data_IF_497151587800
#
_entry.id   IF_497151587800
#
_cell.length_a   1.000
_cell.length_b   1.000
_cell.length_c   1.000
_cell.angle_alpha   90.00
_cell.angle_beta   90.00
_cell.angle_gamma   90.00
#
_symmetry.space_group_name_H-M   'P 1'
#
loop_
_entity.id
_entity.type
_entity.pdbx_description
1 polymer ?
#
# COMPACT_ATOMS: atom_id res chain seq x y z
N UNK A 1 16.48 15.98 32.12
CA UNK A 1 16.13 14.57 31.16
C UNK A 1 15.08 14.17 31.79
N UNK A 2 13.80 14.32 31.34
CA UNK A 2 13.05 13.60 32.27
C UNK A 2 13.17 12.14 31.69
N UNK A 3 13.24 11.22 32.80
CA UNK A 3 13.51 9.66 33.05
C UNK A 3 12.15 9.33 32.99
N UNK A 4 11.66 8.08 31.98
CA UNK A 4 10.38 7.49 31.76
C UNK A 4 10.24 6.84 33.56
N UNK A 5 8.75 7.41 34.01
CA UNK A 5 8.39 6.91 35.51
C UNK A 5 8.00 5.58 35.26
N UNK A 6 7.95 4.91 33.98
CA UNK A 6 7.14 3.35 34.02
C UNK A 6 8.53 2.06 34.00
N UNK A 7 8.11 1.29 34.71
CA UNK A 7 8.83 0.15 34.94
C UNK A 7 8.69 -1.23 33.70
N UNK A 8 9.64 -1.75 33.53
CA UNK A 8 8.88 -2.79 32.28
C UNK A 8 8.14 -3.88 33.22
N UNK A 9 6.78 -4.54 32.85
CA UNK A 9 6.41 -5.29 33.50
C UNK A 9 5.31 -4.67 34.17
N UNK A 10 5.52 -3.25 35.04
CA UNK A 10 4.53 -2.41 35.79
C UNK A 10 3.12 -2.60 34.99
N UNK A 11 2.34 -2.81 35.71
CA UNK A 11 0.89 -2.65 35.29
C UNK A 11 0.16 -1.16 35.87
N UNK A 12 -0.52 -0.66 34.89
CA UNK A 12 -1.44 0.51 35.36
C UNK A 12 -2.61 1.19 34.28
N UNK A 13 -3.47 1.43 35.12
CA UNK A 13 -4.73 2.36 34.47
C UNK A 13 -4.12 3.25 33.55
N UNK A 14 -4.83 3.20 32.41
CA UNK A 14 -4.68 4.51 31.12
C UNK A 14 -5.64 4.50 30.42
N UNK A 15 -6.15 5.51 30.13
CA UNK A 15 -6.99 6.31 29.10
C UNK A 15 -6.69 6.79 27.79
N UNK A 16 -7.01 5.59 27.34
CA UNK A 16 -6.69 6.03 25.25
C UNK A 16 -7.39 7.16 25.23
N UNK A 17 -6.68 8.61 24.40
CA UNK A 17 -7.25 9.37 24.26
C UNK A 17 -7.02 10.00 22.56
N UNK A 18 -6.25 8.72 21.74
CA UNK A 18 -5.71 9.24 20.15
C UNK A 18 -5.38 8.05 20.03
N UNK A 19 -5.58 7.73 18.72
CA UNK A 19 -5.10 6.86 17.55
C UNK A 19 -3.58 7.05 17.25
N UNK A 20 -2.39 5.99 17.36
CA UNK A 20 -1.25 6.31 15.79
C UNK A 20 -1.74 5.84 14.82
N UNK A 21 -0.42 6.43 14.00
CA UNK A 21 -0.52 5.67 13.02
C UNK A 21 -0.61 4.64 12.00
N UNK A 22 -0.17 3.52 12.95
CA UNK A 22 0.16 2.01 13.21
C UNK A 22 -1.23 1.17 13.72
N UNK A 23 -2.19 1.90 13.99
CA UNK A 23 -3.61 1.67 14.57
C UNK A 23 -3.34 1.42 16.26
N UNK A 24 -2.23 1.73 16.86
CA UNK A 24 -2.35 1.72 18.01
C UNK A 24 -3.02 2.81 19.15
N UNK A 25 -3.59 2.45 20.25
CA UNK A 25 -3.73 3.25 21.03
C UNK A 25 -2.77 4.24 21.61
N UNK A 26 -3.05 5.54 21.76
CA UNK A 26 -2.15 6.74 22.82
C UNK A 26 -2.78 6.58 24.09
N UNK A 27 -2.09 6.76 25.01
CA UNK A 27 -2.59 7.08 26.41
C UNK A 27 -1.31 7.97 26.65
N UNK A 28 -1.06 8.95 28.11
CA UNK A 28 -0.34 9.19 29.37
C UNK A 28 -0.63 8.87 30.21
N UNK A 29 0.85 8.35 30.92
CA UNK A 29 0.89 7.79 31.95
C UNK A 29 2.28 8.65 32.61
N UNK A 30 2.00 10.03 33.65
CA UNK A 30 2.47 10.25 34.33
C UNK A 30 3.97 11.27 33.19
N UNK A 31 2.68 12.02 32.32
CA UNK A 31 3.74 12.70 31.00
C UNK A 31 4.26 11.63 30.53
N UNK A 32 4.56 10.33 30.36
CA UNK A 32 5.37 9.50 29.34
C UNK A 32 4.23 8.80 28.19
N UNK A 33 4.68 9.14 26.94
CA UNK A 33 3.26 8.51 26.05
C UNK A 33 3.80 6.85 25.96
N UNK A 34 2.48 6.25 26.18
CA UNK A 34 2.51 4.75 25.84
C UNK A 34 1.56 4.51 25.03
N UNK A 35 2.06 3.65 23.90
CA UNK A 35 1.57 3.02 23.28
C UNK A 35 1.22 1.93 23.10
N UNK A 36 -0.26 1.11 22.94
CA UNK A 36 -1.35 -0.21 23.25
C UNK A 36 -1.99 -0.54 22.16
N UNK A 37 -1.22 -1.48 21.16
CA UNK A 37 -2.12 -2.15 20.20
C UNK A 37 -3.24 -2.56 20.75
N UNK A 38 -4.06 -2.41 20.09
CA UNK A 38 -5.65 -3.44 20.39
C UNK A 38 -6.46 -2.55 20.73
N UNK A 39 -6.10 -1.22 21.68
CA UNK A 39 -6.55 -0.05 22.54
C UNK A 39 -7.26 0.86 21.68
N UNK A 40 -8.10 1.35 21.77
CA UNK A 40 -9.17 2.30 21.02
C UNK A 40 -9.19 3.72 21.55
N UNK A 41 -9.76 4.74 21.05
CA UNK A 41 -9.73 5.62 21.69
C UNK A 41 -11.05 6.22 22.50
N UNK A 42 -11.04 6.53 23.78
CA UNK A 42 -11.99 6.38 24.66
C UNK A 42 -12.28 5.79 25.80
N UNK A 43 -11.24 4.21 25.61
CA UNK A 43 -11.61 3.55 26.10
C UNK A 43 -11.07 3.83 27.61
N UNK A 44 -11.12 3.03 28.87
CA UNK A 44 -10.13 2.95 30.31
C UNK A 44 -9.55 1.79 30.48
N UNK A 45 -8.47 1.29 30.24
CA UNK A 45 -7.39 -0.06 30.27
C UNK A 45 -6.67 -0.14 30.92
N UNK A 46 -6.60 -1.63 31.78
CA UNK A 46 -5.08 -1.72 31.80
C UNK A 46 -3.86 -2.34 31.42
N UNK A 47 -2.80 -1.83 31.09
CA UNK A 47 -2.15 -2.48 30.40
C UNK A 47 -0.74 -2.98 31.15
N UNK A 48 0.10 -3.40 30.77
CA UNK A 48 1.51 -4.15 31.03
C UNK A 48 2.33 -3.64 30.32
N UNK A 49 3.36 -2.95 30.88
CA UNK A 49 4.47 -2.16 29.81
C UNK A 49 5.75 -3.33 29.57
N UNK A 50 6.11 -3.18 28.39
CA UNK A 50 6.68 -4.56 27.19
C UNK A 50 8.09 -3.84 26.79
N UNK A 51 7.83 -2.58 27.15
CA UNK A 51 9.15 -1.89 26.18
C UNK A 51 9.05 -0.46 26.41
N UNK A 52 10.26 -0.46 27.93
CA UNK A 52 10.04 1.34 28.08
C UNK A 52 11.19 1.54 27.46
N UNK A 53 11.03 2.89 26.75
CA UNK A 53 12.45 3.87 26.29
C UNK A 53 11.91 5.31 26.57
N UNK A 54 13.29 6.43 26.51
CA UNK A 54 13.46 7.53 27.48
C UNK A 54 11.78 8.45 26.91
N UNK A 55 11.31 8.27 25.71
CA UNK A 55 10.45 9.31 25.71
C UNK A 55 8.87 8.79 25.54
N UNK A 56 8.85 6.98 25.67
CA UNK A 56 7.61 6.89 25.28
C UNK A 56 7.90 4.82 26.07
N UNK A 57 7.02 4.41 26.10
CA UNK A 57 6.61 2.78 26.36
C UNK A 57 5.71 2.00 25.21
N UNK A 58 5.98 1.57 25.36
CA UNK A 58 5.36 0.21 24.54
C UNK A 58 4.92 -0.67 25.72
N UNK A 59 3.27 -0.91 25.30
CA UNK A 59 2.67 -1.64 26.52
C UNK A 59 1.61 -2.95 25.99
N UNK A 60 0.98 -3.74 25.72
CA UNK A 60 0.24 -4.64 25.94
C UNK A 60 -0.99 -4.64 26.80
N UNK A 61 -1.84 -4.70 26.00
CA UNK A 61 -3.67 -4.70 26.17
C UNK A 61 -3.50 -5.72 28.00
N UNK A 62 -4.08 -5.51 28.74
CA UNK A 62 -4.12 -6.57 29.49
C UNK A 62 -5.74 -6.72 30.17
N UNK A 63 -6.05 -5.44 30.12
CA UNK A 63 -7.88 -5.59 30.33
C UNK A 63 -8.58 -4.41 30.27
N UNK A 64 -9.46 -4.56 29.44
CA UNK A 64 -10.43 -3.57 29.23
C UNK A 64 -11.31 -3.15 30.27
N UNK A 65 -11.45 -2.26 30.91
CA UNK A 65 -12.42 -1.30 32.14
C UNK A 65 -13.25 -0.92 31.68
N UNK A 66 -13.20 0.06 30.69
CA UNK A 66 -14.39 0.82 29.97
C UNK A 66 -14.31 0.44 28.32
N UNK A 67 -15.49 -0.48 27.74
CA UNK A 67 -15.20 -0.48 26.47
C UNK A 67 -15.81 0.82 25.70
N UNK A 68 -15.37 1.35 24.50
CA UNK A 68 -15.52 2.40 23.74
C UNK A 68 -16.74 1.83 23.27
N UNK A 69 -17.87 2.85 22.10
CA UNK A 69 -18.89 2.26 21.60
C UNK A 69 -18.59 1.40 20.48
N UNK A 70 -17.68 2.20 19.81
CA UNK A 70 -16.56 2.42 18.26
C UNK A 70 -16.09 0.73 18.71
N UNK A 71 -15.76 -0.29 19.54
CA UNK A 71 -15.57 -1.21 19.61
C UNK A 71 -16.44 -2.44 19.42
N UNK A 72 -15.80 -3.36 18.60
CA UNK A 72 -16.62 -4.42 17.46
C UNK A 72 -15.59 -5.78 17.80
N UNK A 73 -16.29 -6.95 17.97
CA UNK A 73 -15.69 -8.54 17.40
C UNK A 73 -14.88 -8.41 15.74
N UNK A 74 -13.57 -8.33 15.96
CA UNK A 74 -12.74 -8.70 14.88
C UNK A 74 -13.28 -10.24 14.43
N UNK A 75 -14.18 -10.22 13.00
CA UNK A 75 -14.12 -11.10 12.17
C UNK A 75 -13.36 -11.91 11.82
N UNK A 76 -12.45 -11.91 11.28
CA UNK A 76 -10.99 -12.83 11.33
C UNK A 76 -10.48 -13.77 12.42
N UNK A 77 -10.78 -15.15 12.34
CA UNK A 77 -10.41 -15.88 13.17
C UNK A 77 -8.68 -15.51 13.94
N UNK A 78 -7.59 -15.20 13.01
CA UNK A 78 -5.97 -15.22 13.29
C UNK A 78 -6.12 -13.51 13.24
N UNK A 79 -7.07 -12.72 13.41
CA UNK A 79 -6.75 -11.02 13.36
C UNK A 79 -5.54 -11.20 14.69
N UNK A 80 -5.92 -11.70 15.73
CA UNK A 80 -5.01 -11.10 16.92
C UNK A 80 -3.50 -11.89 16.52
N UNK A 81 -3.47 -12.46 16.04
CA UNK A 81 -2.01 -13.16 15.51
C UNK A 81 -1.52 -12.45 14.48
N UNK A 82 -1.69 -12.29 13.08
CA UNK A 82 -1.56 -12.11 11.80
C UNK A 82 -1.54 -9.98 11.96
N UNK A 83 -0.16 -9.98 11.12
CA UNK A 83 0.19 -8.61 11.01
C UNK A 83 -0.16 -7.82 9.66
N UNK A 84 -1.75 -8.54 9.28
CA UNK A 84 -1.76 -8.35 8.09
C UNK A 84 -3.09 -7.06 8.31
N UNK A 85 -3.75 -7.07 9.26
CA UNK A 85 -5.05 -5.78 9.37
C UNK A 85 -4.27 -5.54 11.15
N UNK A 86 -4.89 -4.10 11.24
CA UNK A 86 -5.00 -3.47 12.50
C UNK A 86 -6.18 -2.75 13.18
N UNK A 87 -7.49 -2.83 12.65
CA UNK A 87 -8.48 -2.37 13.11
C UNK A 87 -9.42 -2.74 12.88
N UNK A 88 -9.60 -4.30 12.70
CA UNK A 88 -10.64 -5.16 12.59
C UNK A 88 -11.82 -5.03 13.58
N UNK A 89 -11.20 -4.65 14.99
CA UNK A 89 -11.90 -4.68 16.40
C UNK A 89 -12.45 -3.00 16.38
N UNK A 90 -12.38 -2.72 15.55
CA UNK A 90 -12.88 -0.40 15.29
C UNK A 90 -13.92 -0.85 13.99
N UNK A 91 -15.15 -0.54 14.90
CA UNK A 91 -16.34 -0.01 14.11
C UNK A 91 -16.14 0.59 12.67
N UNK A 92 -16.16 0.12 11.31
CA UNK A 92 -15.47 0.69 9.95
C UNK A 92 -15.92 2.21 10.28
N UNK A 93 -17.17 3.04 10.66
CA UNK A 93 -17.60 4.18 10.71
C UNK A 93 -16.33 4.76 11.27
N UNK A 94 -16.05 4.38 12.37
CA UNK A 94 -15.32 4.89 13.35
C UNK A 94 -13.60 4.55 12.61
N UNK A 95 -13.60 3.87 11.86
CA UNK A 95 -12.15 3.78 11.03
C UNK A 95 -11.85 4.91 10.48
N UNK A 96 -12.61 5.12 9.64
CA UNK A 96 -13.05 6.75 8.87
C UNK A 96 -12.57 8.17 9.43
N UNK A 97 -13.32 7.91 10.62
CA UNK A 97 -12.98 8.90 11.38
C UNK A 97 -11.23 9.19 11.80
N UNK A 98 -10.85 7.87 12.46
CA UNK A 98 -9.31 7.47 12.76
C UNK A 98 -8.71 8.32 12.26
N UNK A 99 -8.88 7.64 10.44
CA UNK A 99 -7.99 7.90 9.62
C UNK A 99 -7.76 9.42 9.31
N UNK A 100 -8.81 9.87 9.17
CA UNK A 100 -8.99 11.38 9.51
C UNK A 100 -8.04 12.12 9.97
N UNK A 101 -8.92 11.73 11.70
CA UNK A 101 -7.83 12.69 12.47
C UNK A 101 -6.46 11.74 12.46
N UNK A 102 -5.57 10.99 11.92
CA UNK A 102 -4.16 10.90 11.38
C UNK A 102 -3.86 12.13 10.30
N UNK A 103 -4.59 12.44 9.46
CA UNK A 103 -4.20 13.46 8.71
C UNK A 103 -4.47 14.79 9.47
N UNK A 104 -5.27 15.18 10.05
CA UNK A 104 -5.03 16.21 11.18
C UNK A 104 -3.75 16.46 12.38
N UNK A 105 -3.53 15.19 12.71
CA UNK A 105 -2.47 14.97 13.90
C UNK A 105 -1.01 15.43 13.06
N UNK A 106 -1.44 14.86 11.70
CA UNK A 106 0.03 15.20 10.56
C UNK A 106 0.34 16.03 10.38
N UNK A 107 -0.32 17.17 10.27
CA UNK A 107 -0.69 18.10 9.89
C UNK A 107 -0.07 19.16 11.16
N UNK A 108 -0.67 18.65 12.48
CA UNK A 108 -0.68 19.57 13.93
C UNK A 108 0.81 19.75 14.09
N UNK A 109 1.76 18.36 13.98
CA UNK A 109 2.89 17.73 14.39
C UNK A 109 4.44 18.58 13.44
N UNK A 110 4.02 18.14 12.22
CA UNK A 110 4.69 18.22 11.52
C UNK A 110 4.94 19.79 10.44
N UNK A 111 3.75 20.61 10.89
CA UNK A 111 3.43 21.31 9.78
C UNK A 111 3.43 23.15 11.44
N UNK A 112 3.80 24.37 10.92
CA UNK A 112 3.18 25.24 11.51
C UNK A 112 1.57 25.65 10.92
N UNK A 113 0.79 24.96 10.11
CA UNK A 113 -0.38 25.30 9.24
C UNK A 113 -1.09 24.88 10.66
N UNK A 114 -2.25 25.69 10.80
CA UNK A 114 -3.52 25.20 11.53
C UNK A 114 -4.33 24.67 10.64
N UNK A 115 -4.82 23.21 11.54
CA UNK A 115 -5.55 22.20 10.76
C UNK A 115 -7.11 22.52 10.65
N UNK A 116 -7.13 23.54 11.45
CA UNK A 116 -8.41 24.02 11.81
C UNK A 116 -9.13 25.03 10.96
N UNK A 117 -7.96 25.50 9.95
CA UNK A 117 -8.01 26.65 8.84
C UNK A 117 -7.78 25.69 7.60
N UNK A 118 -7.55 24.32 7.16
CA UNK A 118 -7.63 23.53 6.13
C UNK A 118 -8.93 22.89 6.07
N UNK A 119 -9.21 22.90 4.91
CA UNK A 119 -10.57 21.65 4.68
C UNK A 119 -9.74 20.47 4.31
N UNK A 120 -10.25 19.81 5.71
CA UNK A 120 -9.17 18.46 5.68
C UNK A 120 -10.86 17.53 5.34
N UNK A 121 -11.37 17.24 4.47
CA UNK A 121 -12.63 16.57 4.39
C UNK A 121 -12.47 15.19 4.88
N UNK A 122 -13.95 14.64 5.25
CA UNK A 122 -14.41 13.13 5.29
C UNK A 122 -13.18 12.26 4.60
N UNK A 123 -13.25 10.99 5.85
CA UNK A 123 -12.46 10.16 4.55
C UNK A 123 -13.39 9.01 3.71
N UNK A 124 -13.25 8.83 2.17
CA UNK A 124 -13.73 8.33 1.61
C UNK A 124 -13.84 6.98 1.76
N UNK A 125 -14.74 6.02 2.32
CA UNK A 125 -14.55 4.74 2.99
C UNK A 125 -15.46 3.75 1.51
N UNK A 126 -15.23 2.54 1.59
CA UNK A 126 -15.41 1.44 1.01
C UNK A 126 -16.79 1.02 1.46
N UNK A 127 -17.95 0.75 0.80
CA UNK A 127 -19.31 -0.16 0.80
C UNK A 127 -19.05 -1.26 1.37
N UNK A 128 -18.22 -2.10 0.89
CA UNK A 128 -17.95 -3.44 1.54
C UNK A 128 -16.72 -3.16 1.61
N UNK A 129 -16.11 -3.11 2.80
CA UNK A 129 -14.63 -3.19 3.39
C UNK A 129 -13.75 -4.40 3.55
N UNK A 130 -14.77 -5.47 2.83
CA UNK A 130 -13.97 -6.80 2.70
C UNK A 130 -13.70 -7.31 1.32
N UNK A 131 -13.12 -8.56 1.26
CA UNK A 131 -12.59 -9.32 -0.26
C UNK A 131 -11.66 -8.07 -1.43
N UNK A 132 -11.34 -7.12 -0.92
CA UNK A 132 -10.93 -5.95 -1.72
C UNK A 132 -9.25 -6.54 -2.31
N UNK A 133 -8.81 -6.95 -1.87
CA UNK A 133 -7.19 -7.12 -2.02
C UNK A 133 -6.91 -7.91 -3.77
N UNK A 134 -6.67 -7.73 -4.78
CA UNK A 134 -6.32 -8.42 -6.02
C UNK A 134 -5.29 -9.07 -6.07
N UNK A 135 -4.30 -8.96 -4.62
CA UNK A 135 -2.94 -9.65 -4.97
C UNK A 135 -2.90 -10.28 -3.24
N UNK A 136 -2.40 -11.40 -3.19
CA UNK A 136 -1.75 -11.97 -2.08
C UNK A 136 0.06 -12.27 -2.35
N UNK A 137 0.17 -12.48 -1.32
CA UNK A 137 1.92 -12.59 -0.88
C UNK A 137 2.49 -13.83 0.01
N UNK A 138 1.75 -14.83 0.13
CA UNK A 138 1.87 -15.73 1.23
C UNK A 138 3.02 -16.50 1.24
N UNK A 139 3.76 -16.82 2.57
CA UNK A 139 4.70 -17.00 3.35
C UNK A 139 4.34 -18.62 3.03
N UNK A 140 5.40 -19.68 2.27
CA UNK A 140 5.31 -20.83 2.56
C UNK A 140 6.48 -21.23 3.69
N UNK A 141 6.23 -22.30 4.64
CA UNK A 141 6.82 -22.98 5.57
C UNK A 141 6.43 -24.36 5.75
N UNK A 142 7.33 -25.05 6.05
CA UNK A 142 7.44 -26.63 6.78
C UNK A 142 7.15 -26.62 8.11
N UNK A 143 5.76 -27.46 8.34
CA UNK A 143 5.87 -27.35 9.97
C UNK A 143 5.57 -28.95 10.13
N UNK A 144 5.97 -29.06 11.64
CA UNK A 144 6.01 -30.81 11.92
C UNK A 144 7.07 -31.70 10.86
N UNK A 145 6.39 -32.61 10.17
CA UNK A 145 7.16 -34.31 9.79
C UNK A 145 6.37 -34.14 8.33
N UNK A 146 6.64 -32.69 7.74
CA UNK A 146 6.40 -32.58 6.01
C UNK A 146 4.74 -31.78 5.94
N UNK A 147 4.20 -31.13 6.80
CA UNK A 147 2.95 -30.39 6.19
C UNK A 147 3.65 -29.03 5.44
N UNK A 148 2.99 -28.54 4.47
CA UNK A 148 3.40 -27.38 3.84
C UNK A 148 1.84 -26.16 4.20
N UNK A 149 2.41 -25.23 5.02
CA UNK A 149 1.32 -24.44 6.00
C UNK A 149 1.95 -22.93 4.63
N UNK A 150 0.93 -22.00 4.88
CA UNK A 150 0.95 -20.77 4.17
C UNK A 150 0.09 -19.65 4.46
N UNK A 151 1.10 -18.69 4.90
CA UNK A 151 0.29 -17.28 5.22
C UNK A 151 1.06 -16.21 5.38
N UNK A 152 1.00 -15.52 6.39
CA UNK A 152 1.90 -14.24 6.41
C UNK A 152 2.30 -13.88 8.09
N UNK A 153 3.49 -13.42 8.32
CA UNK A 153 4.07 -13.10 9.47
C UNK A 153 3.06 -12.55 10.77
N UNK A 154 3.38 -13.01 11.77
CA UNK A 154 3.01 -11.60 13.04
C UNK A 154 3.46 -11.37 12.73
N UNK A 155 3.05 -9.74 13.85
CA UNK A 155 3.34 -8.60 14.08
C UNK A 155 4.40 -8.40 14.54
N UNK A 156 5.71 -7.52 13.94
CA UNK A 156 6.98 -7.95 14.14
C UNK A 156 7.55 -8.66 14.58
N UNK A 157 7.32 -10.11 13.90
CA UNK A 157 7.65 -11.47 13.72
C UNK A 157 8.30 -12.05 12.32
N UNK A 158 9.29 -13.28 12.19
CA UNK A 158 9.14 -14.18 11.06
C UNK A 158 8.14 -15.27 11.16
N UNK A 159 7.28 -15.41 12.09
CA UNK A 159 6.49 -16.15 12.95
C UNK A 159 5.34 -16.60 11.98
N UNK A 160 5.58 -17.90 11.07
CA UNK A 160 4.28 -17.88 10.24
C UNK A 160 2.88 -17.98 10.88
N UNK A 161 1.90 -17.15 10.66
CA UNK A 161 0.59 -17.51 10.83
C UNK A 161 -0.23 -18.20 9.60
N UNK A 162 -0.13 -19.20 9.82
CA UNK A 162 -0.95 -20.45 8.88
C UNK A 162 -2.55 -19.60 8.15
N UNK A 163 -3.24 -18.74 7.71
CA UNK A 163 -3.99 -18.83 7.10
C UNK A 163 -4.55 -19.51 5.94
N UNK A 164 -6.43 -20.01 6.25
CA UNK A 164 -6.86 -20.76 5.50
C UNK A 164 -7.79 -19.87 4.62
N UNK A 165 -8.66 -18.78 4.92
CA UNK A 165 -9.00 -17.68 4.28
C UNK A 165 -8.71 -16.46 4.87
N UNK A 166 -8.80 -15.49 4.09
CA UNK A 166 -8.51 -14.02 4.54
C UNK A 166 -9.16 -13.16 3.99
N UNK A 167 -10.13 -12.61 4.89
CA UNK A 167 -11.50 -11.84 4.31
C UNK A 167 -11.34 -10.99 3.81
N UNK A 168 -10.31 -10.22 4.23
CA UNK A 168 -9.99 -8.73 2.74
C UNK A 168 -9.18 -9.11 1.42
N UNK A 169 -9.33 -10.16 1.30
CA UNK A 169 -8.43 -11.12 -0.21
C UNK A 169 -9.51 -11.41 -0.63
N UNK A 170 -9.27 -11.34 -2.30
CA UNK A 170 -10.37 -11.68 -2.83
C UNK A 170 -10.13 -13.28 -2.92
N UNK A 171 -11.53 -14.06 -3.00
CA UNK A 171 -11.40 -15.29 -2.68
C UNK A 171 -10.51 -16.13 -3.81
N UNK A 172 -10.85 -16.03 -4.82
CA UNK A 172 -9.83 -16.54 -6.02
C UNK A 172 -8.74 -16.45 -5.40
N UNK A 173 -7.88 -15.65 -5.03
CA UNK A 173 -6.46 -15.38 -4.69
C UNK A 173 -6.02 -16.62 -3.40
N UNK A 174 -7.18 -16.81 -2.63
CA UNK A 174 -7.22 -17.65 -1.21
C UNK A 174 -7.22 -18.92 -2.16
N UNK A 175 -8.22 -18.97 -2.84
CA UNK A 175 -8.44 -20.71 -3.48
C UNK A 175 -7.23 -21.25 -4.26
N UNK A 176 -6.91 -20.49 -4.96
CA UNK A 176 -5.58 -20.88 -5.49
C UNK A 176 -4.05 -20.81 -4.74
N UNK A 177 -3.78 -20.33 -3.66
CA UNK A 177 -2.99 -19.90 -2.89
C UNK A 177 -3.19 -21.63 -1.88
N UNK A 178 -4.17 -22.01 -1.46
CA UNK A 178 -4.53 -23.26 -0.49
C UNK A 178 -4.12 -24.24 -1.71
N UNK A 179 -4.47 -24.56 -2.91
CA UNK A 179 -4.49 -25.80 -4.02
C UNK A 179 -2.96 -25.90 -4.47
N UNK A 180 -2.39 -24.55 -4.49
CA UNK A 180 -0.51 -24.50 -4.49
C UNK A 180 -0.40 -25.18 -3.56
N UNK A 181 -0.34 -24.63 -2.24
CA UNK A 181 0.35 -24.98 -1.30
C UNK A 181 -0.47 -26.99 -1.08
N UNK A 182 -1.48 -27.23 -1.10
CA UNK A 182 -1.48 -28.69 -1.25
C UNK A 182 -0.50 -29.40 -2.56
N UNK A 183 -0.36 -28.90 -3.58
CA UNK A 183 -0.06 -29.61 -4.47
C UNK A 183 1.80 -29.69 -4.14
N UNK A 184 2.70 -28.48 -3.37
CA UNK A 184 3.92 -28.47 -2.80
C UNK A 184 4.02 -29.67 -1.88
N UNK A 185 3.03 -29.78 -1.17
CA UNK A 185 2.91 -31.39 0.29
C UNK A 185 2.81 -32.42 -0.40
N UNK A 186 1.78 -32.37 -1.44
CA UNK A 186 1.68 -33.74 -2.28
C UNK A 186 3.07 -34.28 -3.02
N UNK A 187 3.75 -33.28 -3.64
CA UNK A 187 4.18 -33.60 -4.70
C UNK A 187 6.05 -33.56 -3.72
N UNK A 188 6.19 -33.20 -2.34
CA UNK A 188 7.23 -33.30 -1.75
C UNK A 188 8.37 -32.05 -1.91
N UNK A 189 7.77 -30.86 -2.40
CA UNK A 189 8.58 -30.01 -2.87
C UNK A 189 9.00 -29.03 -1.87
N UNK A 190 10.69 -28.97 -1.95
CA UNK A 190 11.32 -28.41 -0.82
C UNK A 190 10.89 -26.85 -1.06
N UNK A 191 10.69 -26.62 0.76
CA UNK A 191 9.91 -25.61 1.06
C UNK A 191 10.89 -24.21 1.82
N UNK A 192 11.89 -23.19 1.18
CA UNK A 192 12.59 -22.48 1.89
C UNK A 192 12.69 -22.24 3.93
N UNK A 193 13.58 -22.65 3.79
CA UNK A 193 14.32 -22.15 5.46
C UNK A 193 14.94 -21.03 5.26
N UNK A 194 14.46 -19.70 6.17
CA UNK A 194 15.12 -18.81 6.38
C UNK A 194 16.60 -18.75 7.63
N UNK A 195 16.37 -19.83 8.10
CA UNK A 195 17.72 -19.94 8.83
C UNK A 195 18.87 -21.31 8.34
N UNK A 196 18.34 -22.10 7.27
CA UNK A 196 19.38 -23.15 7.03
C UNK A 196 19.90 -22.54 5.65
N UNK A 197 18.91 -21.64 5.26
CA UNK A 197 18.91 -20.55 3.81
C UNK A 197 18.97 -21.81 2.80
N UNK A 198 18.11 -22.38 2.91
CA UNK A 198 18.10 -23.94 1.72
C UNK A 198 16.60 -24.26 1.75
N UNK A 199 16.28 -24.70 0.84
CA UNK A 199 15.01 -25.15 0.06
C UNK A 199 14.33 -24.57 -0.79
N UNK A 200 13.44 -24.47 -1.55
CA UNK A 200 13.24 -23.90 -2.94
C UNK A 200 12.00 -22.54 -2.86
N UNK A 201 10.70 -23.22 -2.48
CA UNK A 201 9.83 -22.16 -2.76
C UNK A 201 9.96 -21.60 -1.80
N UNK A 202 10.30 -20.04 -1.68
CA UNK A 202 9.93 -19.32 -0.34
C UNK A 202 8.68 -18.44 -0.21
N UNK A 203 7.48 -18.12 -1.37
CA UNK A 203 6.61 -17.60 -1.32
C UNK A 203 5.63 -17.81 -2.81
N UNK A 204 4.00 -18.08 -2.19
CA UNK A 204 3.44 -17.61 -3.35
C UNK A 204 2.94 -16.54 -3.53
N UNK A 205 2.64 -16.14 -4.65
CA UNK A 205 2.14 -15.24 -4.98
C UNK A 205 0.99 -15.05 -6.29
N UNK A 206 -0.21 -14.71 -5.42
CA UNK A 206 -1.71 -14.62 -6.29
C UNK A 206 -2.35 -13.22 -6.60
N UNK A 207 -2.20 -12.99 -7.95
CA UNK A 207 -2.68 -12.16 -8.40
C UNK A 207 -4.02 -12.10 -9.43
N UNK A 208 -5.11 -11.33 -8.99
CA UNK A 208 -6.49 -11.51 -10.21
C UNK A 208 -6.42 -10.21 -10.67
N UNK A 209 -7.16 -10.37 -11.62
CA UNK A 209 -7.95 -8.75 -12.29
C UNK A 209 -9.04 -8.91 -11.85
N UNK A 210 -10.09 -8.07 -11.07
CA UNK A 210 -11.07 -8.22 -10.54
C UNK A 210 -12.11 -7.75 -11.55
N UNK A 211 -12.08 -6.70 -12.95
CA UNK A 211 -13.04 -6.88 -13.88
C UNK A 211 -12.82 -8.00 -14.72
N UNK A 212 -11.20 -8.79 -14.79
CA UNK A 212 -11.65 -10.07 -16.21
C UNK A 212 -11.51 -11.23 -15.59
N UNK A 213 -11.01 -11.46 -14.39
CA UNK A 213 -11.11 -12.48 -13.70
C UNK A 213 -9.84 -13.39 -13.98
N UNK A 214 -9.19 -12.93 -14.87
CA UNK A 214 -7.91 -13.36 -15.14
C UNK A 214 -6.92 -13.62 -13.98
N UNK A 215 -6.26 -14.63 -13.50
CA UNK A 215 -5.55 -14.94 -12.35
C UNK A 215 -4.18 -15.19 -12.73
N UNK A 216 -2.91 -14.48 -12.25
CA UNK A 216 -1.45 -14.92 -12.39
C UNK A 216 -1.01 -15.66 -10.93
N UNK A 217 -0.47 -16.77 -10.94
CA UNK A 217 0.25 -17.55 -10.33
C UNK A 217 1.72 -17.22 -10.40
N UNK A 218 2.31 -16.64 -8.88
CA UNK A 218 3.93 -16.88 -9.28
C UNK A 218 4.41 -17.61 -7.83
N UNK A 219 5.50 -17.82 -8.30
CA UNK A 219 6.08 -19.12 -7.49
C UNK A 219 7.50 -18.62 -7.55
N UNK A 220 7.13 -18.05 -5.82
CA UNK A 220 9.25 -17.00 -5.42
C UNK A 220 9.71 -18.20 -4.96
N UNK A 221 10.92 -18.29 -6.11
CA UNK A 221 12.14 -19.66 -5.73
C UNK A 221 13.11 -19.23 -4.94
N UNK A 222 14.10 -19.60 -4.37
CA UNK A 222 15.84 -19.29 -4.07
C UNK A 222 16.30 -20.30 -5.18
N UNK A 223 15.60 -21.00 -6.51
CA UNK A 223 16.66 -21.48 -7.69
C UNK A 223 15.39 -21.39 -8.94
N UNK A 224 16.19 -21.73 -10.05
CA UNK A 224 15.79 -21.87 -11.34
C UNK A 224 14.74 -23.53 -11.33
N UNK A 225 16.02 -24.05 -10.49
CA UNK A 225 15.14 -25.55 -10.70
C UNK A 225 13.99 -25.56 -10.04
N UNK A 226 12.45 -25.84 -10.34
CA UNK A 226 11.13 -26.09 -9.48
C UNK A 226 11.02 -27.74 -9.46
N UNK A 227 11.47 -28.42 -9.20
CA UNK A 227 11.06 -29.69 -8.85
C UNK A 227 9.64 -29.99 -8.72
N UNK A 228 9.25 -31.09 -9.90
CA UNK A 228 7.90 -31.54 -10.20
C UNK A 228 6.93 -30.66 -10.66
N UNK A 229 7.34 -29.75 -11.44
CA UNK A 229 7.41 -28.14 -12.39
C UNK A 229 5.83 -28.76 -13.11
N UNK A 230 6.02 -29.90 -13.54
CA UNK A 230 5.40 -30.59 -15.01
C UNK A 230 4.37 -31.04 -14.71
N UNK A 231 4.00 -32.17 -13.69
CA UNK A 231 3.07 -32.80 -12.52
C UNK A 231 2.44 -31.80 -12.41
N UNK A 232 1.94 -30.61 -11.29
CA UNK A 232 1.95 -29.22 -10.84
C UNK A 232 1.55 -28.78 -12.06
N UNK A 233 1.74 -27.83 -12.92
CA UNK A 233 1.27 -27.30 -13.52
C UNK A 233 0.35 -27.74 -14.49
N UNK A 234 0.31 -29.22 -14.89
CA UNK A 234 -1.35 -29.90 -15.06
C UNK A 234 -2.05 -30.09 -14.19
N UNK A 235 -1.97 -30.40 -13.00
CA UNK A 235 -3.13 -30.28 -12.16
C UNK A 235 -3.70 -28.75 -11.98
N UNK A 236 -2.22 -27.82 -12.04
CA UNK A 236 -3.38 -26.31 -12.08
C UNK A 236 -3.92 -26.01 -13.09
N UNK A 237 -3.86 -26.57 -14.48
CA UNK A 237 -4.69 -26.37 -15.54
C UNK A 237 -5.50 -26.91 -15.40
N UNK A 238 -5.93 -28.14 -15.13
CA UNK A 238 -6.82 -28.68 -14.86
C UNK A 238 -8.20 -28.53 -13.99
N UNK A 239 -7.51 -27.76 -12.96
CA UNK A 239 -8.43 -27.42 -11.57
C UNK A 239 -8.69 -26.02 -11.48
N UNK A 240 -7.74 -25.25 -12.33
CA UNK A 240 -7.92 -23.98 -12.32
C UNK A 240 -7.74 -22.90 -13.23
N UNK A 241 -9.27 -23.13 -14.17
CA UNK A 241 -9.16 -22.71 -15.22
C UNK A 241 -9.14 -21.44 -15.56
N UNK A 242 -9.25 -20.17 -14.52
CA UNK A 242 -8.84 -18.96 -14.02
C UNK A 242 -7.49 -18.95 -13.82
N UNK A 243 -6.85 -19.55 -13.50
CA UNK A 243 -5.46 -19.06 -13.89
C UNK A 243 -4.85 -18.92 -15.09
N UNK A 244 -4.35 -17.90 -15.64
CA UNK A 244 -4.32 -17.80 -17.08
C UNK A 244 -2.75 -17.61 -17.16
N UNK A 245 -1.84 -16.82 -16.52
CA UNK A 245 -0.41 -16.79 -16.30
C UNK A 245 0.35 -17.46 -14.81
N UNK A 246 1.30 -18.43 -15.45
CA UNK A 246 1.84 -19.28 -14.28
C UNK A 246 3.50 -18.48 -14.45
N UNK A 247 3.82 -18.00 -13.68
CA UNK A 247 5.34 -17.64 -13.21
C UNK A 247 6.53 -18.35 -12.30
N UNK A 248 7.64 -17.88 -12.41
CA UNK A 248 8.61 -18.18 -11.79
C UNK A 248 9.69 -17.07 -11.62
N UNK A 249 9.56 -16.44 -10.40
CA UNK A 249 10.63 -15.44 -9.64
C UNK A 249 11.85 -16.24 -9.19
N UNK A 250 13.00 -16.05 -9.43
CA UNK A 250 14.24 -16.33 -8.53
C UNK A 250 14.98 -15.58 -7.68
N UNK A 251 14.56 -15.61 -6.60
CA UNK A 251 14.77 -14.81 -5.46
C UNK A 251 15.65 -15.06 -4.12
N UNK A 252 17.42 -15.39 -4.54
CA UNK A 252 18.35 -15.61 -3.69
C UNK A 252 18.70 -14.71 -2.57
N UNK A 253 17.98 -13.50 -2.44
CA UNK A 253 18.78 -12.84 -2.13
C UNK A 253 17.82 -13.24 -0.12
N UNK A 254 18.89 -12.62 0.65
CA UNK A 254 18.85 -12.37 2.15
C UNK A 254 18.25 -10.88 2.38
N UNK A 255 17.10 -10.45 2.04
CA UNK A 255 16.25 -9.44 2.15
C UNK A 255 15.00 -9.46 2.47
N UNK A 256 13.65 -8.54 2.49
CA UNK A 256 12.82 -8.48 2.71
C UNK A 256 12.06 -8.14 1.65
N UNK A 257 12.67 -7.81 0.65
CA UNK A 257 12.24 -8.26 -0.48
C UNK A 257 11.69 -9.67 -1.11
N UNK A 258 10.34 -9.50 -2.14
CA UNK A 258 9.52 -10.61 -2.22
C UNK A 258 10.21 -11.04 -3.35
N UNK A 259 9.97 -10.46 -4.45
CA UNK A 259 10.78 -10.31 -5.95
C UNK A 259 12.22 -10.30 -5.83
N UNK A 260 12.72 -11.35 -6.73
CA UNK A 260 14.17 -10.99 -7.41
C UNK A 260 13.84 -10.74 -8.47
N UNK A 261 15.25 -10.82 -9.35
CA UNK A 261 15.71 -9.84 -10.60
C UNK A 261 15.17 -10.28 -11.76
N UNK A 262 14.95 -12.38 -12.08
CA UNK A 262 14.90 -13.28 -12.62
C UNK A 262 13.28 -13.81 -12.65
N UNK A 263 12.19 -13.49 -14.20
CA UNK A 263 11.21 -13.86 -13.73
C UNK A 263 11.01 -14.73 -14.93
N UNK A 264 10.96 -16.02 -15.25
CA UNK A 264 10.37 -16.88 -16.08
C UNK A 264 8.94 -17.33 -16.38
N UNK A 265 8.16 -17.27 -17.58
CA UNK A 265 7.24 -18.21 -17.37
C UNK A 265 7.31 -19.62 -17.67
N UNK A 266 6.40 -20.16 -16.43
CA UNK A 266 6.27 -21.93 -16.82
C UNK A 266 4.75 -22.22 -17.54
N UNK A 267 3.81 -21.45 -17.70
CA UNK A 267 2.56 -21.13 -18.59
C UNK A 267 1.83 -20.89 -19.19
N UNK A 268 0.88 -20.18 -19.92
CA UNK A 268 -0.03 -19.51 -19.94
C UNK A 268 0.42 -18.48 -20.64
N UNK A 269 -0.13 -17.05 -20.31
CA UNK A 269 0.51 -15.64 -21.00
C UNK A 269 1.55 -15.26 -19.90
N UNK A 270 2.16 -14.67 -20.55
CA UNK A 270 3.12 -13.43 -19.71
C UNK A 270 2.66 -11.87 -18.64
N UNK A 271 1.95 -12.48 -19.25
CA UNK A 271 1.29 -10.41 -17.83
C UNK A 271 -0.45 -11.43 -18.29
N UNK A 272 -0.99 -10.91 -16.78
CA UNK A 272 -2.69 -10.76 -16.92
C UNK A 272 -3.25 -9.41 -17.27
N UNK A 273 -4.24 -9.46 -17.72
CA UNK A 273 -4.98 -8.00 -18.11
C UNK A 273 -6.01 -7.43 -16.67
N UNK A 274 -6.13 -6.62 -16.50
CA UNK A 274 -7.02 -5.69 -15.60
C UNK A 274 -7.38 -4.68 -16.23
N UNK A 275 -8.37 -3.76 -15.47
CA UNK A 275 -9.24 -2.37 -15.70
C UNK A 275 -9.64 -2.00 -14.79
N UNK A 276 -9.15 -0.69 -15.17
CA UNK A 276 -9.23 0.42 -14.34
C UNK A 276 -10.00 1.75 -14.76
N UNK A 277 -10.72 1.99 -14.88
CA UNK A 277 -11.72 3.08 -15.30
C UNK A 277 -12.42 2.35 -16.57
N UNK A 278 -12.21 3.22 -17.50
CA UNK A 278 -12.28 2.58 -19.12
C UNK A 278 -10.91 2.15 -19.67
N UNK A 279 -9.80 1.77 -18.79
CA UNK A 279 -8.71 1.44 -19.63
C UNK A 279 -8.04 0.15 -18.97
N UNK A 280 -7.75 -0.47 -19.96
CA UNK A 280 -6.93 -1.94 -19.52
C UNK A 280 -5.75 -1.78 -19.80
N UNK A 281 -4.85 -2.52 -18.42
CA UNK A 281 -3.28 -2.82 -18.06
C UNK A 281 -3.19 -3.88 -18.16
N UNK A 282 -2.35 -4.79 -18.96
CA UNK A 282 -1.27 -5.51 -18.80
C UNK A 282 -0.71 -5.38 -17.43
N UNK A 283 -0.66 -6.48 -16.69
CA UNK A 283 0.12 -6.90 -15.40
C UNK A 283 0.62 -7.99 -15.42
N UNK A 284 2.15 -7.67 -15.76
CA UNK A 284 3.22 -8.31 -15.80
C UNK A 284 3.45 -8.59 -14.14
N UNK A 285 3.97 -10.19 -13.82
CA UNK A 285 4.18 -10.54 -12.33
C UNK A 285 4.82 -9.81 -11.17
N UNK A 286 6.12 -9.03 -11.68
CA UNK A 286 7.09 -7.61 -10.98
C UNK A 286 5.60 -6.61 -10.91
N UNK A 287 4.64 -6.14 -12.03
CA UNK A 287 4.61 -4.58 -12.29
C UNK A 287 3.75 -4.09 -10.55
N UNK A 288 3.76 -3.00 -10.19
CA UNK A 288 3.44 -2.61 -9.32
C UNK A 288 1.70 -2.17 -9.64
N UNK A 289 0.63 -1.94 -9.28
CA UNK A 289 -0.59 -1.78 -9.50
C UNK A 289 -1.46 -1.77 -7.17
N UNK A 290 -2.16 -1.24 -7.60
CA UNK A 290 -2.92 -0.76 -6.43
C UNK A 290 -3.76 -1.78 -6.01
N UNK A 291 -3.55 -2.30 -4.91
CA UNK A 291 -4.02 -3.77 -4.14
C UNK A 291 -5.59 -3.53 -4.54
N UNK A 292 -5.89 -2.46 -4.08
CA UNK A 292 -7.78 -2.25 -4.34
C UNK A 292 -8.07 -1.55 -4.58
N UNK A 293 -8.65 -2.09 -6.35
CA UNK A 293 -8.92 -1.72 -7.44
C UNK A 293 -10.47 -0.67 -7.46
N UNK A 294 -11.19 -1.23 -6.43
CA UNK A 294 -12.37 -0.59 -6.03
C UNK A 294 -11.96 1.11 -5.52
N UNK A 295 -11.04 0.61 -4.71
CA UNK A 295 -10.89 2.12 -3.77
C UNK A 295 -9.64 3.22 -5.00
N UNK A 296 -8.97 2.36 -5.70
CA UNK A 296 -8.07 3.40 -7.24
C UNK A 296 -8.92 4.26 -7.68
N UNK A 297 -9.89 3.68 -8.08
CA UNK A 297 -11.15 3.88 -8.96
C UNK A 297 -11.85 5.24 -8.11
N UNK A 298 -12.20 5.38 -6.89
CA UNK A 298 -12.43 6.54 -6.13
C UNK A 298 -11.39 7.51 -6.29
N UNK A 299 -9.82 6.95 -5.84
CA UNK A 299 -8.87 7.70 -5.24
C UNK A 299 -8.79 8.99 -6.82
N UNK A 300 -8.95 7.68 -7.92
CA UNK A 300 -8.35 8.95 -9.39
C UNK A 300 -9.52 9.89 -9.63
N UNK A 301 -10.62 9.36 -9.75
CA UNK A 301 -11.96 10.24 -9.65
C UNK A 301 -11.75 11.49 -8.33
N UNK A 302 -11.38 11.47 -7.52
CA UNK A 302 -11.05 12.44 -6.49
C UNK A 302 -10.06 13.03 -7.24
N UNK A 303 -8.44 12.57 -7.37
CA UNK A 303 -7.79 13.32 -8.74
C UNK A 303 -7.97 14.11 -9.20
N UNK A 304 -9.35 13.77 -10.40
CA UNK A 304 -9.78 14.52 -11.23
C UNK A 304 -10.63 15.71 -10.91
N UNK A 305 -11.40 15.51 -9.65
CA UNK A 305 -12.10 16.42 -9.34
C UNK A 305 -11.64 17.45 -8.94
N UNK A 306 -9.74 17.35 -8.78
CA UNK A 306 -9.20 18.16 -7.35
C UNK A 306 -8.71 19.31 -8.98
N UNK A 307 -8.40 18.39 -10.41
CA UNK A 307 -7.99 19.10 -11.69
C UNK A 307 -9.06 20.30 -12.27
N UNK A 308 -8.32 21.57 -12.74
CA UNK A 308 -9.77 22.03 -13.62
C UNK A 308 -8.68 21.90 -14.88
N UNK A 309 -9.41 20.99 -15.82
CA UNK A 309 -8.89 19.84 -16.88
C UNK A 309 -9.63 20.86 -17.86
N UNK A 310 -9.20 21.88 -18.90
CA UNK A 310 -10.35 21.92 -20.39
C UNK A 310 -10.06 21.44 -21.65
N UNK A 311 -9.17 20.55 -21.33
CA UNK A 311 -8.23 19.20 -22.53
C UNK A 311 -7.25 20.30 -23.18
N UNK A 312 -6.70 21.59 -22.51
CA UNK A 312 -5.69 22.38 -23.17
C UNK A 312 -4.50 21.93 -22.34
N UNK A 313 -4.12 21.76 -21.27
CA UNK A 313 -3.13 21.57 -20.42
C UNK A 313 -2.67 21.11 -20.71
N UNK A 314 -1.30 21.18 -20.01
CA UNK A 314 -0.08 20.33 -20.05
C UNK A 314 0.43 19.44 -18.57
N UNK A 315 0.36 18.38 -18.42
CA UNK A 315 0.34 17.49 -16.81
C UNK A 315 1.56 16.79 -16.77
N UNK A 316 2.54 16.67 -16.03
CA UNK A 316 3.16 16.16 -15.68
C UNK A 316 2.47 14.57 -14.98
N UNK A 317 3.16 13.34 -14.79
CA UNK A 317 2.76 12.14 -13.67
C UNK A 317 4.16 11.85 -13.33
N UNK A 318 4.18 12.52 -11.78
CA UNK A 318 5.33 12.21 -11.42
C UNK A 318 5.78 11.09 -10.99
N UNK A 319 6.21 9.65 -10.94
CA UNK A 319 6.36 8.82 -9.68
C UNK A 319 5.23 7.64 -10.56
N UNK A 320 5.11 7.67 -11.78
CA UNK A 320 4.05 7.57 -12.73
C UNK A 320 3.86 5.60 -12.94
N UNK A 321 4.62 5.39 -12.28
CA UNK A 321 4.91 3.47 -12.07
C UNK A 321 4.68 3.14 -14.02
N UNK A 322 3.68 2.15 -14.09
CA UNK A 322 3.01 1.85 -15.64
C UNK A 322 2.12 2.89 -15.97
N UNK A 323 2.01 3.85 -15.62
CA UNK A 323 1.51 5.30 -15.89
C UNK A 323 -0.02 4.98 -16.23
N UNK A 324 -0.56 4.72 -14.72
CA UNK A 324 -2.16 4.78 -14.45
C UNK A 324 -2.52 5.59 -14.17
N UNK A 325 -2.30 6.64 -13.48
CA UNK A 325 -2.92 7.79 -13.48
C UNK A 325 -2.70 8.53 -15.02
N UNK A 326 -1.59 8.86 -15.44
CA UNK A 326 -1.47 9.97 -16.42
C UNK A 326 -2.12 9.13 -17.48
N UNK A 327 -2.19 8.17 -17.71
CA UNK A 327 -3.32 7.41 -18.83
C UNK A 327 -4.80 7.58 -18.59
N UNK A 328 -5.21 7.57 -17.47
CA UNK A 328 -6.55 7.74 -16.69
C UNK A 328 -7.28 9.52 -17.29
N UNK A 329 -6.14 10.13 -16.90
CA UNK A 329 -5.81 12.01 -17.91
C UNK A 329 -5.60 12.07 -19.28
N UNK A 330 -5.29 11.38 -19.88
CA UNK A 330 -5.07 11.45 -21.26
C UNK A 330 -6.02 12.27 -22.22
N UNK A 331 -7.15 11.49 -22.06
CA UNK A 331 -8.26 11.95 -22.70
C UNK A 331 -8.65 13.38 -22.54
N UNK A 332 -8.17 13.88 -21.31
CA UNK A 332 -8.75 15.22 -20.67
C UNK A 332 -7.91 16.37 -20.92
N UNK A 333 -6.51 16.10 -21.16
CA UNK A 333 -5.18 17.18 -21.45
C UNK A 333 -4.89 17.13 -22.61
N UNK A 334 -3.85 18.36 -22.97
CA UNK A 334 -3.15 18.40 -24.25
C UNK A 334 -1.96 17.12 -24.36
N UNK A 335 -1.57 16.90 -23.20
CA UNK A 335 -0.21 16.01 -23.49
C UNK A 335 0.26 15.59 -21.99
N UNK A 336 0.44 14.51 -21.85
CA UNK A 336 0.89 14.26 -20.55
C UNK A 336 2.29 13.58 -20.69
N UNK A 337 3.07 14.13 -19.50
CA UNK A 337 4.53 13.66 -19.64
C UNK A 337 4.74 12.81 -17.83
N UNK A 338 5.25 11.67 -18.26
CA UNK A 338 4.71 10.44 -17.00
C UNK A 338 6.66 10.49 -17.19
N UNK A 339 6.95 9.94 -15.52
CA UNK A 339 8.68 9.75 -15.51
C UNK A 339 8.83 8.56 -13.70
N UNK A 340 9.45 7.70 -14.03
CA UNK A 340 9.78 6.56 -13.13
C UNK A 340 11.00 6.39 -13.13
N UNK A 341 11.79 5.79 -11.44
CA UNK A 341 12.92 5.40 -12.05
C UNK A 341 13.46 3.69 -12.22
N UNK A 342 12.27 3.30 -12.43
CA UNK A 342 12.05 1.72 -12.56
C UNK A 342 11.64 1.63 -14.47
N UNK A 343 12.88 1.24 -15.08
CA UNK A 343 12.83 1.06 -16.26
C UNK A 343 11.84 -0.20 -17.03
N UNK A 344 11.62 -0.82 -16.31
CA UNK A 344 10.37 -2.01 -16.78
C UNK A 344 9.27 -1.62 -16.77
N UNK A 345 8.89 -0.34 -15.13
CA UNK A 345 7.33 0.18 -15.06
C UNK A 345 7.30 1.33 -16.66
N UNK A 346 8.45 1.97 -17.01
CA UNK A 346 7.96 2.87 -18.03
C UNK A 346 7.84 1.87 -19.81
N UNK A 347 8.90 0.71 -19.55
CA UNK A 347 8.04 -0.19 -20.63
C UNK A 347 6.88 -1.00 -20.71
N UNK A 348 6.32 -0.93 -19.31
CA UNK A 348 4.87 -1.07 -19.24
C UNK A 348 3.96 -0.29 -19.23
N UNK A 349 4.30 1.25 -19.19
CA UNK A 349 3.54 2.34 -19.36
C UNK A 349 3.20 2.28 -20.96
N UNK A 350 4.41 2.13 -22.04
CA UNK A 350 4.20 2.69 -22.65
C UNK A 350 3.65 1.62 -23.69
N UNK A 351 3.80 0.30 -23.36
CA UNK A 351 2.59 -0.73 -24.04
C UNK A 351 1.48 -0.79 -23.61
N UNK A 352 0.76 -0.12 -22.17
CA UNK A 352 -0.52 0.38 -22.05
C UNK A 352 -0.86 1.74 -22.86
N UNK A 353 0.01 2.60 -23.15
CA UNK A 353 -0.56 3.67 -23.92
C UNK A 353 -0.78 2.91 -25.40
N UNK A 354 -0.20 2.27 -25.58
CA UNK A 354 -0.15 1.77 -26.88
C UNK A 354 -1.22 0.74 -27.20
N UNK A 355 -1.50 -0.06 -26.07
CA UNK A 355 -2.89 -0.85 -26.19
C UNK A 355 -4.21 0.34 -26.01
N UNK A 356 -3.93 0.88 -25.17
CA UNK A 356 -5.53 1.93 -25.31
C UNK A 356 -5.48 2.63 -25.88
N UNK A 357 -4.67 2.74 -27.12
CA UNK A 357 -4.57 3.62 -28.68
C UNK A 357 -4.46 5.33 -27.68
N UNK A 358 -3.63 5.56 -26.57
CA UNK A 358 -3.27 6.59 -26.28
C UNK A 358 -2.25 7.54 -27.03
N UNK A 359 -2.35 8.40 -27.65
CA UNK A 359 -0.87 8.81 -28.41
C UNK A 359 -0.25 10.30 -27.68
N UNK A 360 -0.87 10.75 -26.82
CA UNK A 360 -0.80 11.98 -26.18
C UNK A 360 -0.20 11.53 -25.04
N UNK A 361 0.49 10.75 -24.85
CA UNK A 361 1.64 10.63 -23.30
C UNK A 361 2.59 10.23 -23.54
N UNK A 362 3.87 10.50 -22.91
CA UNK A 362 5.30 10.58 -23.45
C UNK A 362 5.77 10.08 -21.45
N UNK A 363 7.01 8.75 -21.73
CA UNK A 363 7.54 8.27 -20.82
C UNK A 363 8.98 8.23 -20.71
N UNK A 364 9.97 8.77 -19.09
CA UNK A 364 11.27 9.01 -19.52
C UNK A 364 11.74 8.40 -18.21
N UNK A 365 12.75 7.58 -18.37
CA UNK A 365 13.14 6.53 -16.95
C UNK A 365 13.93 7.72 -16.57
N UNK A 366 14.35 8.09 -15.37
CA UNK A 366 14.80 9.32 -14.54
C UNK A 366 14.05 9.11 -13.44
N UNK A 367 14.96 10.21 -12.43
CA UNK A 367 14.43 10.57 -11.25
C UNK A 367 13.79 11.99 -11.84
N UNK A 368 12.52 12.11 -10.85
CA UNK A 368 11.62 13.72 -11.15
C UNK A 368 12.40 14.53 -10.68
N UNK A 369 13.15 14.86 -9.89
CA UNK A 369 13.79 15.92 -9.51
C UNK A 369 15.03 16.57 -10.73
N UNK A 370 15.73 15.40 -11.53
CA UNK A 370 16.71 15.44 -12.81
C UNK A 370 15.51 15.87 -13.95
N UNK A 371 14.76 14.59 -14.22
CA UNK A 371 13.70 14.82 -15.45
C UNK A 371 12.97 15.94 -15.82
N UNK A 372 12.07 16.64 -14.49
CA UNK A 372 11.07 17.74 -14.82
C UNK A 372 12.02 18.88 -14.97
N UNK A 373 13.64 19.38 -14.40
CA UNK A 373 14.15 20.25 -14.99
C UNK A 373 14.48 20.43 -16.60
N UNK A 374 14.73 19.18 -16.64
CA UNK A 374 15.30 18.54 -18.01
C UNK A 374 14.43 19.22 -18.81
N UNK A 375 13.03 19.20 -19.12
CA UNK A 375 12.07 18.84 -20.26
C UNK A 375 11.62 20.71 -19.68
N UNK A 376 11.66 21.38 -18.74
CA UNK A 376 11.42 22.76 -18.01
C UNK A 376 12.59 23.50 -19.06
N UNK A 377 13.84 22.76 -19.17
CA UNK A 377 14.99 23.42 -20.49
C UNK A 377 14.68 23.40 -21.90
N UNK A 378 14.12 22.41 -22.03
CA UNK A 378 14.02 21.84 -23.28
C UNK A 378 11.92 22.66 -23.70
N UNK A 379 11.80 23.34 -22.83
CA UNK A 379 10.75 24.70 -23.34
C UNK A 379 9.23 23.88 -22.68
N UNK A 380 9.39 22.77 -22.42
CA UNK A 380 7.94 22.24 -21.71
C UNK A 380 7.11 23.26 -20.70
N UNK A 381 6.71 23.76 -20.44
CA UNK A 381 6.12 24.14 -18.74
C UNK A 381 4.47 23.29 -18.81
N UNK A 382 4.57 23.11 -17.02
CA UNK A 382 3.06 22.04 -16.75
C UNK A 382 2.24 22.89 -16.72
N UNK A 383 0.76 22.79 -16.88
CA UNK A 383 -0.11 23.55 -16.32
C UNK A 383 -0.54 22.50 -15.15
N UNK A 384 -0.50 21.75 -15.06
CA UNK A 384 -0.62 20.98 -13.95
C UNK A 384 0.45 19.49 -13.56
N UNK A 385 0.63 19.45 -11.92
CA UNK A 385 1.42 18.06 -11.63
C UNK A 385 0.74 17.11 -11.21
N UNK A 386 0.74 15.51 -11.19
CA UNK A 386 0.77 14.82 -9.92
C UNK A 386 1.74 14.54 -9.31
N UNK A 387 1.93 14.44 -8.26
CA UNK A 387 3.28 13.42 -7.32
C UNK A 387 2.05 12.57 -6.33
N UNK A 388 2.95 11.04 -6.98
CA UNK A 388 2.45 9.54 -6.18
C UNK A 388 3.57 8.81 -5.49
N UNK A 389 4.35 10.04 -4.54
CA UNK A 389 5.32 9.29 -3.96
C UNK A 389 5.54 7.98 -3.58
N UNK A 390 7.07 7.36 -3.16
CA UNK A 390 7.01 6.58 -2.03
C UNK A 390 6.81 6.81 -0.50
N UNK A 391 6.75 6.29 0.28
CA UNK A 391 6.48 6.45 1.87
C UNK A 391 7.07 7.08 2.49
N UNK A 392 7.81 7.77 2.17
CA UNK A 392 9.61 8.28 2.32
C UNK A 392 8.75 9.79 2.10
N UNK A 393 8.01 10.32 1.16
CA UNK A 393 7.10 11.33 0.77
C UNK A 393 8.38 11.54 -0.58
N UNK A 394 8.30 12.99 -0.98
CA UNK A 394 8.89 13.37 -1.93
C UNK A 394 10.60 13.80 -1.72
N UNK A 395 11.21 13.57 -2.81
CA UNK A 395 12.40 14.10 -3.07
C UNK A 395 12.75 15.35 -2.54
N UNK A 396 14.06 16.10 -1.82
CA UNK A 396 14.07 17.35 -1.47
C UNK A 396 14.51 18.39 -2.82
N UNK A 397 15.38 17.09 -3.64
CA UNK A 397 15.01 18.03 -5.20
C UNK A 397 13.95 17.94 -5.92
N UNK A 398 13.16 17.20 -5.74
CA UNK A 398 11.87 17.48 -6.50
C UNK A 398 11.07 18.14 -5.78
N UNK A 399 10.72 18.76 -4.36
CA UNK A 399 10.11 19.88 -3.89
C UNK A 399 10.62 21.07 -4.48
N UNK A 400 12.25 21.20 -4.47
CA UNK A 400 12.77 22.46 -5.39
C UNK A 400 12.15 22.47 -6.78
N UNK A 401 12.08 21.83 -7.50
CA UNK A 401 11.53 21.44 -8.74
C UNK A 401 10.65 22.00 -8.87
N UNK A 402 9.36 21.47 -8.43
CA UNK A 402 7.82 21.91 -8.24
C UNK A 402 7.83 23.58 -7.67
N UNK A 403 8.19 24.02 -6.65
CA UNK A 403 9.13 25.39 -6.28
C UNK A 403 9.23 26.12 -7.24
N UNK A 404 10.05 25.75 -8.28
CA UNK A 404 10.98 26.75 -9.18
C UNK A 404 9.87 26.51 -10.76
N UNK A 405 9.30 25.10 -11.34
CA UNK A 405 8.00 25.24 -12.02
C UNK A 405 6.99 26.04 -12.19
N UNK A 406 6.47 26.14 -10.53
CA UNK A 406 5.06 26.73 -9.95
C UNK A 406 4.34 26.87 -11.25
N UNK A 407 4.18 25.26 -11.31
CA UNK A 407 2.39 25.02 -12.29
C UNK A 407 1.22 25.49 -11.35
N UNK A 408 0.39 25.87 -12.36
CA UNK A 408 -0.97 26.14 -11.48
C UNK A 408 -1.79 25.42 -10.27
N UNK A 409 -1.39 24.20 -10.68
CA UNK A 409 -2.02 23.00 -9.86
C UNK A 409 -1.27 22.22 -9.94
N UNK A 410 -0.68 21.49 -8.44
CA UNK A 410 -0.25 20.26 -8.37
C UNK A 410 -1.48 19.31 -7.04
N UNK A 411 -1.55 18.25 -7.33
CA UNK A 411 -2.18 17.58 -6.83
C UNK A 411 -0.83 16.77 -5.96
N UNK A 412 -1.06 16.33 -4.92
CA UNK A 412 0.04 15.12 -4.33
C UNK A 412 -1.00 14.13 -3.32
N UNK A 413 -1.09 12.80 -3.79
CA UNK A 413 -1.30 11.77 -3.42
C UNK A 413 -0.17 11.08 -2.86
N UNK A 414 -0.77 10.66 -1.61
CA UNK A 414 0.11 10.18 -0.51
C UNK A 414 -0.30 8.70 0.35
N UNK A 415 0.48 7.40 0.62
CA UNK A 415 -0.06 6.76 1.58
C UNK A 415 0.67 6.75 2.80
N UNK A 416 1.57 8.16 2.94
CA UNK A 416 2.19 8.43 4.18
C UNK A 416 1.41 10.04 4.83
N UNK A 417 0.89 10.20 5.90
CA UNK A 417 0.15 11.70 6.50
C UNK A 417 1.17 12.76 6.72
N UNK A 418 2.13 11.96 7.29
CA UNK A 418 3.82 12.52 8.14
C UNK A 418 4.60 13.15 7.18
N UNK A 419 5.03 12.52 6.29
CA UNK A 419 5.50 13.15 4.84
C UNK A 419 4.80 13.67 4.02
N UNK A 420 3.63 13.71 3.74
CA UNK A 420 2.37 14.12 3.27
C UNK A 420 2.74 16.29 3.90
N UNK A 421 2.78 16.24 5.51
CA UNK A 421 2.51 16.99 6.18
C UNK A 421 3.84 17.97 6.04
N UNK A 422 4.84 16.92 5.73
CA UNK A 422 6.15 17.44 6.24
C UNK A 422 6.60 18.18 4.32
N UNK A 423 6.16 17.81 3.21
CA UNK A 423 6.22 18.49 1.76
C UNK A 423 5.15 19.30 1.92
N UNK A 424 4.09 19.18 2.69
CA UNK A 424 2.94 20.37 2.32
C UNK A 424 3.56 21.84 2.90
N UNK A 425 4.21 21.28 3.96
CA UNK A 425 4.92 22.91 4.63
C UNK A 425 6.08 23.20 4.00
N UNK A 426 6.83 22.84 3.20
CA UNK A 426 7.80 23.76 2.05
C UNK A 426 6.83 23.86 0.98
N UNK A 427 6.18 23.17 0.42
CA UNK A 427 5.54 23.80 -0.92
C UNK A 427 4.47 24.76 -0.55
N UNK A 428 3.96 24.71 0.46
CA UNK A 428 3.39 26.19 1.34
C UNK A 428 3.91 27.30 1.15
N UNK A 429 5.10 27.34 0.39
CA UNK A 429 5.83 29.00 0.01
C UNK A 429 5.72 29.38 -0.91
N UNK A 430 4.92 28.75 -1.84
CA UNK A 430 5.01 28.87 -3.22
C UNK A 430 3.33 28.95 -3.60
N UNK A 431 2.73 27.59 -3.57
CA UNK A 431 1.27 27.13 -3.37
C UNK A 431 0.17 27.43 -2.08
N UNK A 432 -0.84 27.32 -2.02
CA UNK A 432 -2.18 27.23 -1.20
C UNK A 432 -2.63 26.16 -1.25
N UNK A 433 -2.52 25.49 -0.18
CA UNK A 433 -3.57 24.19 0.04
C UNK A 433 -4.87 24.05 0.18
N UNK A 434 -6.05 24.04 -0.85
CA UNK A 434 -6.76 24.13 -1.11
C UNK A 434 -7.77 23.52 -0.56
N UNK A 435 -7.47 21.86 0.08
CA UNK A 435 -8.26 20.92 0.62
C UNK A 435 -7.27 19.44 0.93
N UNK A 436 -7.62 19.21 2.14
CA UNK A 436 -7.20 17.60 1.46
C UNK A 436 -8.09 16.56 1.84
N UNK A 437 -8.17 15.63 1.23
CA UNK A 437 -9.09 14.53 0.85
C UNK A 437 -8.80 13.11 1.14
N UNK A 438 -8.82 12.54 2.39
CA UNK A 438 -8.35 11.26 2.80
C UNK A 438 -8.96 9.97 2.41
N UNK A 439 -8.45 8.94 2.01
CA UNK A 439 -9.37 7.89 1.25
C UNK A 439 -9.03 6.57 1.88
N UNK A 440 -9.83 5.64 1.68
CA UNK A 440 -9.66 4.27 2.57
C UNK A 440 -9.40 3.35 1.88
N UNK A 441 -8.11 3.53 1.23
CA UNK A 441 -7.70 2.33 0.43
C UNK A 441 -7.51 0.87 0.48
N UNK A 442 -7.17 0.72 1.91
CA UNK A 442 -7.03 -0.41 2.95
C UNK A 442 -7.65 -0.84 4.08
N UNK A 443 -9.29 -0.72 4.11
CA UNK A 443 -10.13 -0.99 4.79
C UNK A 443 -9.40 -2.23 6.07
N UNK A 444 -9.67 -2.15 7.51
CA UNK A 444 -9.06 -2.65 8.25
C UNK A 444 -7.62 -2.85 8.70
N UNK A 445 -7.61 -1.80 8.24
CA UNK A 445 -5.61 -1.52 8.33
C UNK A 445 -5.83 -0.05 8.69
N UNK A 446 -4.36 0.57 9.50
CA UNK A 446 -4.40 1.73 9.89
C UNK A 446 -3.64 2.55 8.97
N UNK A 447 -3.52 2.02 7.36
CA UNK A 447 -3.18 2.38 6.34
C UNK A 447 -4.09 3.60 5.94
N UNK A 448 -3.91 4.89 5.26
CA UNK A 448 -4.64 5.73 4.37
C UNK A 448 -4.01 6.59 3.76
N UNK A 449 -4.46 6.64 2.26
CA UNK A 449 -4.00 7.55 1.31
C UNK A 449 -4.98 8.85 1.87
N UNK A 450 -3.95 9.59 1.03
CA UNK A 450 -4.28 11.55 0.87
C UNK A 450 -4.42 11.95 0.09
N UNK A 451 -4.98 12.95 -0.61
CA UNK A 451 -5.00 13.47 -2.06
C UNK A 451 -4.74 15.00 -1.20
N UNK A 452 -3.74 15.56 -1.65
CA UNK A 452 -3.94 17.37 -1.01
C UNK A 452 -3.91 18.36 -2.52
N UNK A 453 -5.11 18.88 -2.57
CA UNK A 453 -4.99 19.90 -3.81
C UNK A 453 -4.34 21.16 -3.51
N UNK A 454 -2.81 21.33 -4.43
CA UNK A 454 -2.66 22.68 -4.13
C UNK A 454 -2.43 23.91 -5.27
N UNK A 455 -2.82 25.11 -4.96
CA UNK A 455 -2.71 25.37 -5.95
C UNK A 455 -1.92 26.87 -6.01
N UNK A 456 -1.21 27.12 -6.60
CA UNK A 456 -0.09 28.69 -7.12
C UNK A 456 -0.64 29.79 -6.52
N UNK A 457 0.14 30.64 -5.71
CA UNK A 457 0.04 31.87 -5.02
C UNK A 457 -0.02 32.74 -6.15
N UNK A 458 -1.36 33.53 -6.28
CA UNK A 458 -1.49 34.70 -6.75
C UNK A 458 0.16 35.90 -6.34
N UNK A 459 0.64 36.42 -6.52
CA UNK A 459 2.11 37.11 -6.72
C UNK A 459 0.97 38.76 -6.05
#
# INVERSE_FOLDING_TARGET
MNQNPVEEGQKFPLTIRRMGINGEGIGYFKKAVVFVPGAITGEEVVVEAVKVRDRFTEAKLNKIRKKSPNRVTAPCPVYEACGGCQLQHVAYSAQLELKRDIVIQSIEKHTKIDPAKLKIRPTIGMEDPWRYRNKSQFQTRMVGSGQVETGLFGANSHQLVPIEDCIVQQPVTIKVTNFVRDLLEKYGVPIYDEKAGSGIVRTIVVRTGVKTGETQLVFIANSKKLPKKREMLAEIEAALPEVTSIMQNVNQAKSSLIFGDETFLLAGKESIEEKLMELEFDLSARAFFQLNPFQTERLYQEVEKALVLTGSETLVDAYCGVGTIGQAFAGKVKEVRGMDIIPESIEDAKRNAEKNGIENVYYEVGKAEDVLPKWVNEGFRPDAVIVDPPRSGCDQGLIKSLLDVEAKQLVYVSCNPSTLARDLALLAKKYRIRYMQPVDMFPQTAHIECIGLLTRQER
#
